data_IF_673827628321
#
_entry.id   IF_673827628321
#
_cell.length_a   1.000
_cell.length_b   1.000
_cell.length_c   1.000
_cell.angle_alpha   90.00
_cell.angle_beta   90.00
_cell.angle_gamma   90.00
#
_symmetry.space_group_name_H-M   'P 1'
#
loop_
_entity.id
_entity.type
_entity.pdbx_description
1 polymer ?
#
# COMPACT_ATOMS: atom_id res chain seq x y z
N UNK A 1 -4.41 23.98 9.45
CA UNK A 1 -5.10 22.59 8.81
C UNK A 1 -4.00 22.00 8.26
N UNK A 2 -4.00 20.64 8.14
CA UNK A 2 -3.10 19.71 7.85
C UNK A 2 -3.24 19.05 6.53
N UNK A 3 -2.52 19.22 5.80
CA UNK A 3 -2.44 19.13 4.02
C UNK A 3 -3.13 17.12 4.09
N UNK A 4 -4.03 17.22 3.53
CA UNK A 4 -4.20 15.32 2.76
C UNK A 4 -2.95 15.24 1.95
N UNK A 5 -2.63 13.84 2.38
CA UNK A 5 -1.48 13.63 1.44
C UNK A 5 -1.97 12.65 0.27
N UNK A 6 -1.08 12.71 -0.34
CA UNK A 6 -1.40 12.04 -2.15
C UNK A 6 -0.56 10.66 -2.22
N UNK A 7 -1.09 9.71 -1.81
CA UNK A 7 -0.78 8.12 -2.17
C UNK A 7 -1.23 7.66 -3.33
N UNK A 8 -0.14 6.77 -4.07
CA UNK A 8 -0.70 6.44 -5.37
C UNK A 8 -0.43 4.75 -4.97
N UNK A 9 -1.90 4.07 -5.20
CA UNK A 9 -2.11 2.97 -4.49
C UNK A 9 -1.69 2.17 -6.02
N UNK A 10 -0.86 1.45 -5.58
CA UNK A 10 0.02 0.11 -6.04
C UNK A 10 0.67 0.88 -7.17
N UNK A 11 1.51 2.35 -6.79
CA UNK A 11 1.55 2.96 -7.49
C UNK A 11 0.84 3.40 -8.78
N UNK A 12 1.02 4.38 -9.68
CA UNK A 12 0.06 4.90 -10.65
C UNK A 12 -0.84 3.86 -11.80
N UNK A 13 -1.13 3.16 -10.85
CA UNK A 13 -1.80 1.76 -11.63
C UNK A 13 -3.19 2.32 -12.80
N UNK A 14 -3.46 3.53 -12.74
CA UNK A 14 -4.63 4.10 -13.68
C UNK A 14 -4.16 4.03 -14.75
N UNK A 15 -2.78 4.63 -14.75
CA UNK A 15 -2.14 4.85 -16.50
C UNK A 15 -0.63 3.72 -16.55
N UNK A 16 -0.28 3.06 -15.71
CA UNK A 16 0.91 1.61 -15.27
C UNK A 16 0.60 0.49 -15.12
N UNK A 17 1.13 -0.61 -14.96
CA UNK A 17 0.98 -1.89 -14.87
C UNK A 17 1.38 -1.83 -12.96
N UNK A 18 0.40 -2.03 -12.82
CA UNK A 18 0.05 -2.07 -10.93
C UNK A 18 1.03 -2.69 -10.39
N UNK A 19 1.62 -2.57 -9.05
CA UNK A 19 3.20 -2.96 -8.54
C UNK A 19 4.12 -3.13 -9.02
N UNK A 20 4.78 -2.68 -10.27
CA UNK A 20 6.02 -2.24 -11.15
C UNK A 20 6.23 -1.37 -10.33
N UNK A 21 7.96 -1.23 -10.58
CA UNK A 21 9.28 -0.38 -10.71
C UNK A 21 9.00 1.26 -11.24
N UNK A 22 7.84 0.56 -12.64
CA UNK A 22 7.71 1.64 -13.60
C UNK A 22 6.15 2.42 -12.84
N UNK A 23 5.13 1.60 -12.47
CA UNK A 23 4.31 2.61 -12.18
C UNK A 23 4.47 3.46 -10.54
N UNK A 24 5.80 2.91 -9.45
CA UNK A 24 6.13 3.68 -8.65
C UNK A 24 6.87 4.89 -9.43
N UNK A 25 7.62 4.75 -10.55
CA UNK A 25 8.16 6.03 -10.92
C UNK A 25 7.42 6.77 -11.26
N UNK A 26 6.41 6.65 -12.09
CA UNK A 26 5.45 7.54 -12.76
C UNK A 26 4.61 8.13 -11.87
N UNK A 27 4.14 7.30 -10.13
CA UNK A 27 3.34 7.80 -8.99
C UNK A 27 4.57 9.14 -8.89
N UNK A 28 5.88 9.13 -8.78
CA UNK A 28 6.78 10.05 -7.92
C UNK A 28 6.73 11.37 -9.28
N UNK A 29 6.51 10.56 -10.64
CA UNK A 29 6.45 12.02 -11.63
C UNK A 29 4.92 12.80 -11.36
N UNK A 30 4.42 12.08 -11.03
CA UNK A 30 2.81 12.52 -11.05
C UNK A 30 2.56 13.05 -9.91
N UNK A 31 3.47 13.81 -8.68
CA UNK A 31 3.51 14.08 -7.92
C UNK A 31 2.64 13.49 -6.92
N UNK A 32 2.86 12.22 -6.38
CA UNK A 32 2.48 11.44 -5.05
C UNK A 32 3.68 12.02 -4.18
N UNK A 33 3.02 11.89 -2.83
CA UNK A 33 3.90 12.46 -1.58
C UNK A 33 4.29 10.84 -0.88
N UNK A 34 3.31 9.70 -1.79
CA UNK A 34 3.67 8.31 -1.70
C UNK A 34 3.27 7.75 -2.19
N UNK A 35 3.52 6.30 -1.79
CA UNK A 35 3.30 4.92 -2.64
C UNK A 35 2.96 4.06 -1.39
N UNK A 36 1.60 3.55 -1.99
CA UNK A 36 1.25 1.74 -1.42
C UNK A 36 1.28 0.79 -2.41
N UNK A 37 1.56 -0.36 -1.78
CA UNK A 37 1.82 -1.52 -2.57
C UNK A 37 1.85 -2.78 -1.47
N UNK A 38 1.62 -3.57 -2.23
CA UNK A 38 1.26 -5.35 -1.69
C UNK A 38 2.50 -5.89 -1.57
N UNK A 39 2.44 -6.92 -0.20
CA UNK A 39 4.08 -7.83 -0.03
C UNK A 39 3.48 -8.95 -0.23
N UNK A 40 3.85 -9.85 -0.28
CA UNK A 40 3.93 -11.27 -0.58
C UNK A 40 5.31 -12.25 -0.02
N UNK A 41 5.22 -13.29 0.02
CA UNK A 41 6.92 -13.98 0.45
C UNK A 41 6.59 -14.99 -0.88
N UNK A 42 7.87 -15.33 -1.59
CA UNK A 42 8.00 -16.17 -2.56
C UNK A 42 7.85 -17.73 -1.42
N UNK A 43 8.04 -18.58 -2.56
CA UNK A 43 8.44 -20.06 -2.05
C UNK A 43 9.79 -20.45 -1.47
N UNK A 44 10.59 -19.64 -1.91
CA UNK A 44 12.36 -19.49 -1.51
C UNK A 44 12.47 -18.15 -0.45
N UNK A 45 11.09 -17.54 0.10
CA UNK A 45 10.99 -16.71 1.49
C UNK A 45 11.48 -15.05 1.03
N UNK A 46 11.28 -15.21 -0.35
CA UNK A 46 12.17 -13.68 -0.55
C UNK A 46 10.81 -12.77 -0.65
N UNK A 47 10.79 -11.34 -0.41
CA UNK A 47 9.59 -10.71 -0.06
C UNK A 47 9.55 -9.84 -1.63
N UNK A 48 7.93 -10.10 -2.15
CA UNK A 48 7.84 -9.79 -3.58
C UNK A 48 6.66 -8.95 -3.43
N UNK A 49 6.27 -8.43 -4.63
CA UNK A 49 5.59 -7.22 -4.76
C UNK A 49 4.62 -7.50 -5.70
N UNK A 50 3.48 -7.69 -5.62
CA UNK A 50 2.40 -8.19 -6.33
C UNK A 50 1.28 -8.02 -5.54
N UNK A 51 -0.22 -7.67 -5.65
CA UNK A 51 -1.79 -8.01 -5.35
C UNK A 51 -2.00 -9.37 -4.27
N UNK A 52 -2.47 -9.57 -5.51
CA UNK A 52 -3.15 -10.92 -5.37
C UNK A 52 -2.31 -12.10 -5.28
N UNK A 53 -3.08 -13.33 -4.47
CA UNK A 53 -2.24 -14.31 -4.08
C UNK A 53 -1.65 -15.30 -5.16
N UNK A 54 -2.40 -15.02 -6.04
CA UNK A 54 -2.32 -15.80 -7.64
C UNK A 54 -1.82 -15.09 -8.83
N UNK A 55 -1.47 -15.62 -9.56
CA UNK A 55 -0.84 -14.80 -10.59
C UNK A 55 -1.44 -14.45 -12.05
N UNK A 56 -2.80 -14.69 -11.83
CA UNK A 56 -3.61 -14.94 -13.13
C UNK A 56 -4.13 -13.28 -13.70
N UNK A 57 -4.88 -12.57 -13.04
CA UNK A 57 -4.71 -11.19 -13.32
C UNK A 57 -3.87 -10.41 -13.81
N UNK A 58 -2.42 -10.51 -13.34
CA UNK A 58 -1.73 -9.49 -13.57
C UNK A 58 -0.84 -10.00 -14.97
N UNK A 59 -0.22 -11.21 -14.62
CA UNK A 59 0.23 -12.07 -15.71
C UNK A 59 0.00 -13.21 -16.25
N UNK A 60 -1.19 -13.50 -16.21
CA UNK A 60 -2.04 -14.59 -16.77
C UNK A 60 -1.46 -16.29 -17.02
N UNK A 61 -0.87 -16.19 -15.86
CA UNK A 61 -0.31 -17.44 -15.82
C UNK A 61 -0.83 -18.09 -14.36
N UNK A 62 -1.54 -19.45 -14.19
CA UNK A 62 -2.04 -20.34 -13.63
C UNK A 62 -1.31 -20.36 -12.18
N UNK A 63 -1.76 -20.06 -10.80
CA UNK A 63 -0.69 -20.98 -10.14
C UNK A 63 -0.73 -19.39 -8.24
N UNK A 64 -0.14 -19.79 -7.43
CA UNK A 64 0.12 -18.85 -6.42
C UNK A 64 1.18 -18.64 -6.29
N UNK A 65 1.76 -17.28 -5.70
CA UNK A 65 2.79 -16.54 -5.18
C UNK A 65 3.60 -17.55 -4.67
N UNK A 66 3.25 -18.12 -3.32
CA UNK A 66 3.84 -18.92 -2.65
C UNK A 66 4.37 -19.99 -2.66
N UNK A 67 3.86 -20.52 -4.08
CA UNK A 67 4.26 -21.67 -3.87
C UNK A 67 5.64 -21.85 -5.28
N UNK A 68 5.81 -20.45 -5.58
CA UNK A 68 7.33 -20.52 -6.73
C UNK A 68 8.35 -19.71 -6.34
N UNK A 69 9.39 -19.88 -6.19
CA UNK A 69 10.93 -19.19 -5.73
C UNK A 69 10.57 -17.98 -6.75
N UNK A 70 11.32 -16.93 -6.40
CA UNK A 70 11.71 -15.56 -6.44
C UNK A 70 11.96 -15.63 -8.50
N UNK A 71 12.90 -16.11 -8.54
CA UNK A 71 13.42 -16.50 -9.50
C UNK A 71 12.38 -16.64 -10.81
N UNK A 72 11.90 -17.84 -10.37
CA UNK A 72 10.95 -18.40 -11.38
C UNK A 72 10.12 -16.98 -11.45
N UNK A 73 9.61 -16.30 -10.36
CA UNK A 73 8.15 -14.60 -10.26
C UNK A 73 8.80 -14.06 -11.06
N UNK A 74 10.29 -14.03 -10.85
CA UNK A 74 11.00 -12.98 -11.63
C UNK A 74 10.92 -12.54 -13.35
N UNK A 75 10.74 -13.47 -13.80
CA UNK A 75 10.34 -14.01 -15.40
C UNK A 75 9.44 -13.45 -15.59
N UNK A 76 8.19 -13.71 -15.08
CA UNK A 76 6.54 -13.36 -15.00
C UNK A 76 6.81 -11.68 -15.56
N UNK A 77 5.93 -11.87 -16.88
CA UNK A 77 5.64 -10.16 -17.30
C UNK A 77 4.62 -9.98 -16.52
N UNK A 78 4.75 -8.72 -15.41
CA UNK A 78 3.36 -8.70 -14.67
C UNK A 78 2.54 -7.11 -15.22
N UNK A 79 3.30 -7.12 -16.31
CA UNK A 79 1.96 -6.27 -17.47
C UNK A 79 1.17 -7.25 -18.63
N UNK A 80 1.51 -8.40 -18.03
CA UNK A 80 0.93 -9.51 -19.37
C UNK A 80 -0.68 -8.69 -19.44
N UNK A 81 -1.66 -8.72 -18.60
CA UNK A 81 -2.96 -8.52 -18.73
C UNK A 81 -3.18 -6.93 -18.83
N UNK A 82 -2.47 -6.31 -18.77
CA UNK A 82 -2.57 -4.62 -18.94
C UNK A 82 -3.08 -4.37 -19.77
N UNK A 83 -4.34 -3.99 -20.27
CA UNK A 83 -4.92 -3.42 -21.54
C UNK A 83 -4.93 -2.36 -22.06
N UNK A 84 -3.76 -1.23 -21.30
CA UNK A 84 -3.37 0.32 -21.66
C UNK A 84 -2.66 0.09 -22.83
N UNK A 85 -3.64 0.81 -24.00
CA UNK A 85 -2.75 0.73 -25.56
C UNK A 85 -1.59 1.52 -25.38
N UNK A 86 -0.04 0.72 -24.75
CA UNK A 86 0.78 1.34 -25.54
C UNK A 86 1.29 0.93 -26.55
N UNK A 87 1.74 1.79 -27.16
CA UNK A 87 2.24 1.41 -28.39
C UNK A 87 3.04 -0.01 -29.13
N UNK A 88 3.57 -0.43 -27.79
CA UNK A 88 4.21 -1.89 -27.71
C UNK A 88 4.06 -2.36 -26.59
N UNK A 89 3.92 -3.79 -26.68
CA UNK A 89 3.29 -4.45 -24.99
C UNK A 89 4.66 -4.42 -24.71
N UNK A 90 4.02 -3.75 -22.81
CA UNK A 90 5.06 -3.71 -21.94
C UNK A 90 5.64 -4.99 -21.39
N UNK A 91 6.13 -5.58 -21.13
CA UNK A 91 7.13 -6.22 -20.21
C UNK A 91 7.71 -6.23 -18.60
N UNK A 92 7.01 -5.65 -17.53
CA UNK A 92 7.35 -5.21 -16.68
C UNK A 92 7.62 -6.50 -15.52
N UNK A 93 8.46 -6.74 -14.89
CA UNK A 93 8.77 -7.70 -13.73
C UNK A 93 8.35 -7.07 -12.76
N UNK A 94 7.77 -8.71 -11.61
CA UNK A 94 7.48 -8.42 -9.98
C UNK A 94 8.77 -8.46 -9.89
N UNK A 95 8.55 -7.05 -8.95
CA UNK A 95 9.82 -6.74 -8.27
C UNK A 95 9.96 -7.74 -6.86
N UNK A 96 10.98 -7.61 -6.24
CA UNK A 96 11.31 -7.66 -4.67
C UNK A 96 11.25 -6.65 -4.28
N UNK A 97 10.48 -6.71 -2.83
CA UNK A 97 10.70 -5.67 -1.98
C UNK A 97 11.91 -4.65 -1.71
N UNK A 98 13.00 -5.97 -1.77
CA UNK A 98 14.92 -5.16 -2.17
C UNK A 98 15.07 -3.97 -3.28
N UNK A 99 14.00 -4.50 -4.12
CA UNK A 99 13.98 -3.94 -5.35
C UNK A 99 13.58 -2.39 -4.79
N UNK A 100 12.34 -2.55 -4.78
CA UNK A 100 11.67 -1.48 -3.99
C UNK A 100 12.39 -0.67 -3.17
N UNK A 101 13.09 -1.05 -2.04
CA UNK A 101 13.94 -0.43 -0.99
C UNK A 101 15.05 0.13 -1.62
N UNK A 102 15.89 -0.21 -2.62
CA UNK A 102 17.25 0.26 -2.85
C UNK A 102 16.13 1.86 -3.97
N UNK A 103 14.87 1.30 -4.85
CA UNK A 103 14.54 2.30 -5.40
C UNK A 103 14.20 3.32 -5.22
N UNK A 104 13.73 3.63 -3.75
CA UNK A 104 12.98 4.33 -3.40
C UNK A 104 13.72 5.14 -2.06
N UNK A 105 14.92 4.92 -1.70
CA UNK A 105 15.57 5.40 -0.10
C UNK A 105 16.28 6.76 -0.65
N UNK A 106 16.70 7.47 -1.95
CA UNK A 106 17.14 8.65 -1.57
C UNK A 106 16.02 9.53 -2.18
N UNK A 107 14.73 9.08 -2.21
CA UNK A 107 13.75 9.71 -2.59
C UNK A 107 12.73 10.44 -1.37
N UNK A 108 12.13 11.64 -1.30
CA UNK A 108 11.43 11.95 -0.18
C UNK A 108 9.66 11.28 -0.34
N UNK A 109 9.69 10.13 -0.54
CA UNK A 109 8.67 9.42 -0.73
C UNK A 109 8.05 8.56 0.63
N UNK A 110 6.96 8.66 1.15
CA UNK A 110 6.77 8.18 2.23
C UNK A 110 5.68 6.30 1.46
N UNK A 111 6.60 5.31 2.31
CA UNK A 111 5.83 3.88 1.41
C UNK A 111 4.77 3.18 2.95
N UNK A 112 3.64 3.07 2.06
CA UNK A 112 2.50 2.21 2.46
C UNK A 112 2.43 0.90 2.24
N UNK A 113 3.03 0.33 3.26
CA UNK A 113 3.47 -1.50 2.80
C UNK A 113 1.91 -2.14 3.04
N UNK A 114 1.31 -2.84 2.62
CA UNK A 114 0.23 -3.85 2.64
C UNK A 114 0.79 -4.95 3.15
N UNK A 115 0.69 -6.00 4.11
CA UNK A 115 1.06 -6.85 4.32
C UNK A 115 -0.05 -7.57 3.77
N UNK A 116 0.01 -8.80 3.06
CA UNK A 116 -1.04 -9.98 2.19
C UNK A 116 -0.71 -10.99 3.11
N UNK A 117 -0.89 -11.05 4.53
CA UNK A 117 -1.20 -12.40 5.54
C UNK A 117 -2.80 -12.79 5.86
N UNK A 118 -3.73 -12.08 4.81
CA UNK A 118 -4.92 -12.35 5.12
C UNK A 118 -5.71 -13.71 4.94
N UNK A 119 -4.54 -14.17 3.64
CA UNK A 119 -5.44 -15.77 3.27
C UNK A 119 -4.37 -16.54 3.94
N UNK A 120 -3.19 -16.29 3.53
CA UNK A 120 -1.57 -17.41 4.03
C UNK A 120 -0.74 -16.32 5.11
N UNK A 121 -0.50 -16.84 5.90
CA UNK A 121 -0.20 -16.50 6.76
C UNK A 121 1.47 -16.02 7.03
N UNK A 122 2.52 -16.56 5.55
CA UNK A 122 3.47 -16.36 5.63
C UNK A 122 4.45 -16.41 6.65
N UNK A 123 5.07 -16.96 7.01
CA UNK A 123 5.96 -17.07 8.37
C UNK A 123 7.05 -16.27 8.11
N UNK A 124 7.08 -15.22 9.16
CA UNK A 124 8.73 -14.32 8.87
C UNK A 124 8.28 -13.14 7.90
N UNK A 125 7.29 -12.66 7.48
CA UNK A 125 7.16 -11.57 7.02
C UNK A 125 7.18 -10.41 6.97
N UNK A 126 6.61 -10.28 8.26
CA UNK A 126 7.52 -8.88 9.89
C UNK A 126 8.48 -9.02 9.76
N UNK A 127 9.46 -10.11 10.31
CA UNK A 127 10.69 -9.42 10.08
C UNK A 127 11.42 -9.32 9.50
N UNK A 128 10.89 -9.99 8.13
CA UNK A 128 11.95 -10.25 6.41
C UNK A 128 11.90 -8.43 5.86
N UNK A 129 10.13 -7.84 6.43
CA UNK A 129 9.88 -6.58 5.98
C UNK A 129 10.78 -5.67 6.61
N UNK A 130 10.61 -5.87 7.92
CA UNK A 130 11.74 -4.37 8.90
C UNK A 130 13.16 -5.18 8.62
N UNK A 131 13.51 -5.82 8.63
CA UNK A 131 14.88 -5.94 8.04
C UNK A 131 15.73 -5.37 6.71
N UNK A 132 14.38 -5.43 5.85
CA UNK A 132 14.54 -4.47 4.28
C UNK A 132 14.57 -2.84 4.83
N UNK A 133 13.83 -2.73 5.55
CA UNK A 133 13.54 -1.35 6.10
C UNK A 133 14.61 -0.85 6.49
N UNK A 134 14.98 -1.54 7.48
CA UNK A 134 16.51 -1.49 8.59
C UNK A 134 17.48 -1.26 7.58
N UNK A 135 17.93 -2.11 6.86
CA UNK A 135 18.71 -2.20 5.41
C UNK A 135 19.39 -0.77 5.02
N UNK A 136 17.79 -0.45 4.40
CA UNK A 136 17.70 1.11 3.65
C UNK A 136 17.72 1.78 4.08
N UNK A 137 16.97 2.11 5.60
CA UNK A 137 17.33 3.21 6.06
C UNK A 137 15.45 4.18 6.16
N UNK A 138 14.48 3.06 6.22
CA UNK A 138 13.22 3.56 5.70
C UNK A 138 12.17 3.45 6.38
N UNK A 139 12.80 3.11 8.01
CA UNK A 139 11.66 2.77 9.08
C UNK A 139 11.42 4.70 9.08
N UNK A 140 11.54 5.46 9.27
CA UNK A 140 11.00 6.29 9.51
C UNK A 140 10.02 7.41 8.40
N UNK A 141 10.41 6.69 7.07
CA UNK A 141 9.52 6.80 6.03
C UNK A 141 8.79 5.87 5.09
N UNK A 142 8.23 5.15 6.38
CA UNK A 142 6.78 4.18 6.25
C UNK A 142 6.15 3.64 7.33
N UNK A 143 4.92 3.09 6.26
CA UNK A 143 3.50 2.70 7.59
C UNK A 143 3.58 1.26 6.98
N UNK A 144 3.17 0.64 7.89
CA UNK A 144 2.85 -1.04 7.94
C UNK A 144 1.39 -1.09 8.11
N UNK A 145 0.56 -1.79 6.87
CA UNK A 145 -0.66 -1.77 6.68
C UNK A 145 -0.85 -3.38 6.72
N UNK A 146 -2.25 -3.79 7.26
CA UNK A 146 -2.75 -5.28 6.44
C UNK A 146 -4.37 -4.96 7.31
N UNK A 147 -4.60 -5.74 6.48
CA UNK A 147 -6.09 -6.13 6.77
C UNK A 147 -6.38 -7.78 8.10
N UNK A 148 -4.88 -8.09 8.02
CA UNK A 148 -4.76 -9.23 9.07
C UNK A 148 -3.86 -8.64 10.53
N UNK A 149 -4.96 -7.52 11.11
CA UNK A 149 -4.98 -7.15 12.35
C UNK A 149 -3.47 -7.60 12.97
N UNK A 150 -3.91 -9.23 13.48
CA UNK A 150 -2.59 -9.40 14.06
C UNK A 150 -1.11 -9.82 13.44
N UNK A 151 -1.32 -9.63 11.81
CA UNK A 151 0.08 -9.17 11.61
C UNK A 151 0.53 -7.79 11.68
N UNK A 152 0.08 -6.95 11.30
CA UNK A 152 0.13 -5.29 11.92
C UNK A 152 0.48 -5.20 13.63
N UNK A 153 -0.05 -5.66 14.47
CA UNK A 153 0.24 -6.13 15.98
C UNK A 153 1.32 -6.76 15.87
N UNK A 154 2.17 -7.62 14.68
CA UNK A 154 3.35 -8.28 15.39
C UNK A 154 4.15 -7.15 14.95
N UNK A 155 4.38 -6.46 13.83
CA UNK A 155 5.41 -5.67 13.59
C UNK A 155 5.64 -4.43 14.40
N UNK A 156 4.30 -4.06 14.92
CA UNK A 156 4.50 -3.09 16.54
C UNK A 156 5.14 -3.17 17.70
N UNK A 157 4.90 -5.32 17.72
CA UNK A 157 5.99 -5.68 18.88
C UNK A 157 7.12 -5.80 18.25
N UNK A 158 7.69 -5.77 16.92
CA UNK A 158 8.74 -6.08 16.67
C UNK A 158 9.71 -4.41 16.43
N UNK A 159 8.98 -3.44 16.76
CA UNK A 159 9.56 -2.15 15.92
C UNK A 159 8.38 -1.02 16.72
N UNK A 160 8.67 -0.90 18.11
CA UNK A 160 7.00 -0.31 18.55
C UNK A 160 7.07 1.15 17.92
N UNK A 161 8.10 1.43 17.12
CA UNK A 161 8.53 3.08 16.52
C UNK A 161 8.29 3.17 15.45
N UNK A 162 7.77 1.78 14.54
CA UNK A 162 7.07 2.37 13.28
C UNK A 162 5.70 2.73 13.33
N UNK A 163 5.22 3.24 11.84
CA UNK A 163 3.54 3.62 11.95
C UNK A 163 3.32 2.83 11.23
N UNK A 164 2.15 2.40 12.06
CA UNK A 164 1.28 1.10 11.89
C UNK A 164 -0.30 1.67 11.61
N UNK A 165 -1.07 0.54 10.54
CA UNK A 165 -2.61 1.06 10.27
C UNK A 165 -3.17 -0.49 9.97
N UNK A 166 -4.48 -0.08 10.74
CA UNK A 166 -5.53 -1.01 10.25
C UNK A 166 -6.32 -0.92 9.35
N UNK A 167 -5.88 -1.38 8.08
CA UNK A 167 -6.80 -1.88 6.88
C UNK A 167 -8.05 -2.57 7.34
N UNK A 168 -9.44 -2.06 7.03
CA UNK A 168 -10.61 -2.58 6.86
C UNK A 168 -11.26 -2.38 5.75
N UNK A 169 -12.46 -3.09 5.69
CA UNK A 169 -13.45 -3.03 4.45
C UNK A 169 -14.93 -2.83 4.65
N UNK A 170 -15.29 -3.37 5.89
CA UNK A 170 -16.23 -2.68 7.21
C UNK A 170 -16.77 -1.82 7.68
N UNK A 171 -17.61 -1.11 7.94
CA UNK A 171 -18.40 -0.33 9.01
C UNK A 171 -18.15 -0.32 10.33
N UNK A 172 -17.44 0.89 10.56
CA UNK A 172 -17.22 0.58 12.65
C UNK A 172 -17.45 1.69 12.98
N UNK A 173 -18.11 1.98 13.99
CA UNK A 173 -18.89 2.98 14.58
C UNK A 173 -17.88 3.89 15.35
N UNK A 174 -16.98 3.02 16.35
CA UNK A 174 -16.11 4.04 16.79
C UNK A 174 -14.58 3.01 16.70
N UNK A 175 -13.83 2.98 16.07
CA UNK A 175 -12.70 2.23 15.79
C UNK A 175 -11.52 2.89 16.81
N UNK A 176 -11.79 4.09 17.49
CA UNK A 176 -10.27 4.85 18.72
C UNK A 176 -9.94 3.96 19.34
N UNK A 177 -11.20 3.14 20.55
CA UNK A 177 -10.81 2.17 21.56
C UNK A 177 -9.95 0.89 20.79
N UNK A 178 -10.23 0.48 20.09
CA UNK A 178 -9.89 -0.47 19.30
C UNK A 178 -7.85 -0.01 18.56
N UNK A 179 -7.66 0.65 18.33
CA UNK A 179 -6.44 1.47 18.01
C UNK A 179 -5.81 1.60 19.00
N UNK A 180 -6.20 2.55 19.84
CA UNK A 180 -5.59 2.91 21.57
C UNK A 180 -5.20 1.53 22.20
N UNK A 181 -5.98 0.06 22.40
CA UNK A 181 -5.51 -0.85 22.89
C UNK A 181 -4.43 -1.71 22.65
N UNK A 182 -4.23 -1.65 20.64
CA UNK A 182 -3.03 -1.94 20.44
C UNK A 182 -1.88 -1.30 20.48
N UNK A 183 -2.24 0.06 19.99
CA UNK A 183 -1.00 1.08 20.02
C UNK A 183 -0.61 1.39 18.72
N UNK A 184 -1.96 1.02 17.70
CA UNK A 184 -1.96 1.66 16.49
C UNK A 184 -2.22 2.92 16.23
N UNK A 185 -1.89 3.78 15.14
CA UNK A 185 -1.52 5.27 14.61
C UNK A 185 -2.86 5.60 13.66
N UNK A 186 -3.26 4.52 12.97
CA UNK A 186 -3.83 4.84 11.61
C UNK A 186 -4.71 3.94 11.76
N UNK A 187 -5.90 4.43 11.20
CA UNK A 187 -7.25 3.92 10.61
C UNK A 187 -7.27 3.93 8.79
N UNK A 188 -7.38 2.76 8.12
CA UNK A 188 -7.21 2.72 7.22
C UNK A 188 -8.66 1.96 6.14
N UNK A 189 -9.63 3.17 6.21
CA UNK A 189 -11.16 2.91 5.97
C UNK A 189 -11.11 2.68 4.50
N UNK A 190 -12.16 2.55 4.11
CA UNK A 190 -12.65 2.92 2.53
C UNK A 190 -13.29 4.39 2.59
N UNK A 191 -12.64 4.78 1.44
CA UNK A 191 -13.05 6.43 1.27
C UNK A 191 -14.35 6.91 1.00
N UNK A 192 -15.06 6.07 0.45
CA UNK A 192 -16.69 6.33 0.42
C UNK A 192 -17.76 6.39 1.51
N UNK A 193 -16.99 5.63 2.84
CA UNK A 193 -17.65 5.95 3.94
C UNK A 193 -17.60 7.33 5.13
N UNK A 194 -16.42 7.40 4.46
CA UNK A 194 -15.90 9.17 5.05
C UNK A 194 -16.96 10.11 5.49
N UNK A 195 -17.12 10.54 6.79
CA UNK A 195 -17.61 11.76 7.50
C UNK A 195 -16.74 12.46 8.03
N UNK A 196 -17.07 14.14 7.10
CA UNK A 196 -16.01 15.17 8.66
C UNK A 196 -16.14 14.81 9.82
N UNK A 197 -17.42 14.54 10.35
CA UNK A 197 -17.51 14.06 11.79
C UNK A 197 -16.35 12.77 12.34
N UNK A 198 -16.55 12.37 11.66
CA UNK A 198 -15.73 10.86 12.01
C UNK A 198 -14.51 10.77 11.34
N UNK A 199 -13.60 11.41 11.22
CA UNK A 199 -12.00 12.18 10.77
C UNK A 199 -12.25 12.89 12.17
N UNK A 200 -12.81 13.65 12.22
CA UNK A 200 -12.59 14.99 13.34
C UNK A 200 -12.44 14.25 14.62
N UNK A 201 -13.09 12.61 14.85
CA UNK A 201 -13.54 12.27 16.03
C UNK A 201 -12.08 11.57 15.88
N UNK A 202 -11.64 10.88 15.30
CA UNK A 202 -10.27 9.99 15.21
C UNK A 202 -9.11 10.67 15.50
N UNK A 203 -8.73 12.12 15.11
CA UNK A 203 -8.58 13.03 15.02
C UNK A 203 -8.28 13.16 16.81
N UNK A 204 -9.37 14.10 17.50
CA UNK A 204 -9.52 13.97 18.51
C UNK A 204 -8.87 12.83 19.78
N UNK A 205 -8.89 11.83 19.34
CA UNK A 205 -8.15 10.79 19.72
C UNK A 205 -6.70 10.29 19.63
N UNK A 206 -6.31 11.50 18.68
CA UNK A 206 -4.63 11.22 18.56
C UNK A 206 -4.56 10.30 17.36
N UNK A 207 -5.33 9.92 16.39
CA UNK A 207 -5.22 8.79 15.70
C UNK A 207 -4.76 9.42 13.87
N UNK A 208 -4.59 8.69 13.08
CA UNK A 208 -4.91 9.76 11.70
C UNK A 208 -5.76 8.24 10.71
N UNK A 209 -6.50 9.42 9.87
CA UNK A 209 -7.08 8.41 8.60
C UNK A 209 -6.78 8.20 7.39
N UNK A 210 -6.27 7.18 6.88
CA UNK A 210 -5.61 7.01 5.46
C UNK A 210 -6.72 6.28 4.78
N UNK A 211 -7.70 7.42 4.17
CA UNK A 211 -8.48 6.39 3.41
C UNK A 211 -8.11 5.58 1.95
N UNK A 212 -8.75 4.46 1.58
CA UNK A 212 -8.39 4.06 0.94
C UNK A 212 -9.73 3.95 -0.67
N UNK A 213 -9.17 4.45 -1.87
CA UNK A 213 -10.26 4.06 -2.72
C UNK A 213 -10.69 2.86 -3.73
N UNK A 214 -11.63 1.97 -3.06
CA UNK A 214 -11.90 0.71 -3.56
C UNK A 214 -12.46 0.41 -4.90
N UNK A 215 -13.34 0.07 -5.51
CA UNK A 215 -14.42 -0.30 -6.59
C UNK A 215 -15.88 0.73 -6.83
N UNK A 216 -16.19 1.60 -5.76
CA UNK A 216 -17.02 2.22 -5.72
C UNK A 216 -16.43 3.76 -5.92
N UNK A 217 -17.28 4.00 -6.86
CA UNK A 217 -16.97 5.76 -7.37
C UNK A 217 -17.17 6.51 -6.38
N UNK A 218 -16.38 7.43 -5.93
CA UNK A 218 -16.60 8.40 -5.41
C UNK A 218 -15.77 9.88 -5.43
N UNK A 219 -16.21 10.66 -5.50
CA UNK A 219 -16.02 12.20 -5.71
C UNK A 219 -15.06 12.70 -4.46
N UNK A 220 -13.83 12.88 -5.79
CA UNK A 220 -12.45 13.02 -4.45
C UNK A 220 -12.65 14.71 -3.68
N UNK A 221 -13.27 15.52 -4.73
CA UNK A 221 -13.28 16.71 -4.04
C UNK A 221 -14.01 16.53 -2.66
N UNK A 222 -15.01 15.54 -2.51
CA UNK A 222 -16.21 15.60 -1.44
C UNK A 222 -15.44 14.73 -0.21
N UNK A 223 -14.62 14.01 -0.65
CA UNK A 223 -12.94 13.61 0.11
C UNK A 223 -12.43 13.96 0.95
N UNK A 224 -11.93 14.69 -0.16
CA UNK A 224 -10.59 15.96 0.82
C UNK A 224 -11.35 16.55 1.72
N UNK A 225 -12.29 17.40 1.49
CA UNK A 225 -13.66 18.02 2.74
C UNK A 225 -13.39 17.64 3.42
N UNK A 226 -13.70 16.26 3.65
CA UNK A 226 -13.35 14.93 5.20
C UNK A 226 -12.11 15.72 5.70
N UNK A 227 -11.37 16.22 5.26
CA UNK A 227 -9.98 16.37 5.78
C UNK A 227 -9.17 14.91 6.35
N UNK A 228 -8.93 13.82 5.75
CA UNK A 228 -8.36 12.32 5.88
C UNK A 228 -6.06 12.75 5.85
N UNK A 229 -5.84 12.12 6.48
CA UNK A 229 -4.66 12.36 7.06
C UNK A 229 -3.94 11.87 5.09
N UNK A 230 -3.96 10.61 4.43
CA UNK A 230 -3.70 10.52 3.64
C UNK A 230 -4.99 10.20 2.74
N UNK A 231 -4.87 10.02 1.18
CA UNK A 231 -5.97 9.28 -0.13
C UNK A 231 -4.63 8.50 -0.90
N UNK A 232 -5.24 6.79 -0.21
CA UNK A 232 -4.97 6.32 -1.49
C UNK A 232 -5.51 6.01 -2.40
N UNK A 233 -4.90 5.89 -4.10
CA UNK A 233 -5.82 6.69 -5.00
C UNK A 233 -5.16 5.75 -6.31
N UNK A 234 -5.96 5.44 -7.16
CA UNK A 234 -5.04 5.09 -8.70
C UNK A 234 -4.90 6.40 -9.32
N UNK A 235 -5.22 7.07 -9.00
CA UNK A 235 -5.45 8.42 -10.30
C UNK A 235 -4.53 9.31 -9.49
N UNK A 236 -3.08 9.41 -8.66
CA UNK A 236 -2.47 10.50 -7.76
C UNK A 236 -2.28 12.20 -8.64
N UNK A 237 -1.96 11.60 -10.05
CA UNK A 237 -2.43 13.04 -11.18
C UNK A 237 -3.27 13.99 -11.24
N UNK A 238 -4.58 13.45 -10.34
CA UNK A 238 -5.96 14.09 -10.18
C UNK A 238 -5.70 14.46 -8.84
N UNK A 239 -5.62 13.74 -7.67
CA UNK A 239 -5.54 14.65 -6.73
C UNK A 239 -4.46 15.44 -6.30
N UNK A 240 -3.23 15.36 -7.17
CA UNK A 240 -1.96 16.19 -6.88
C UNK A 240 -2.57 17.54 -7.68
N UNK A 241 -3.63 17.70 -8.60
CA UNK A 241 -4.13 18.72 -9.31
C UNK A 241 -4.94 19.45 -8.16
N UNK A 242 -6.01 18.60 -7.33
CA UNK A 242 -6.84 19.03 -6.71
C UNK A 242 -6.64 19.75 -5.62
N UNK A 243 -5.08 19.54 -4.74
CA UNK A 243 -4.04 19.81 -3.23
C UNK A 243 -3.56 21.29 -3.76
N UNK A 244 -3.40 21.65 -5.61
CA UNK A 244 -2.90 22.36 -5.56
C UNK A 244 -3.44 23.87 -5.43
#
# INVERSE_FOLDING_TARGET
MFQTLNFAHRGFRSKYPENTILAFYKAVEAGAHGIEFDVHLSSDGIPVIIHDETLERTCGVFGFVKDRPFKELRRLNAAAQFEKAAAAPLHEKIPSFEEYCDFIRHKDIISNIELKTGIFEYPGIEEKTLALLKKYGLIEKCIVSSFNHESVVRIKNLAPHIECGFLVDSWELDPAPYLKRYGIECYHPPAYRLTKEFVENLHRGGFKVNAWFGAVQTDYAEVLKTSPDILITDYPDKIAELLR
#
